data_IF_303912902590
#
_entry.id   IF_303912902590
#
_cell.length_a   1.000
_cell.length_b   1.000
_cell.length_c   1.000
_cell.angle_alpha   90.00
_cell.angle_beta   90.00
_cell.angle_gamma   90.00
#
_symmetry.space_group_name_H-M   'P 1'
#
loop_
_entity.id
_entity.type
_entity.pdbx_description
1 polymer ?
#
# COMPACT_ATOMS: atom_id res chain seq x y z
N UNK A 1 14.84 -17.30 6.05
CA UNK A 1 15.08 -18.65 5.61
C UNK A 1 16.53 -19.20 5.86
N UNK A 2 16.96 -19.83 7.16
CA UNK A 2 18.14 -19.92 7.79
C UNK A 2 18.64 -21.76 7.45
N UNK A 3 19.38 -21.43 6.48
CA UNK A 3 20.37 -22.97 6.40
C UNK A 3 21.24 -23.27 7.37
N UNK A 4 21.66 -21.94 8.33
CA UNK A 4 22.32 -21.98 9.35
C UNK A 4 21.51 -23.12 10.98
N UNK A 5 20.20 -22.96 10.77
CA UNK A 5 19.58 -23.36 11.83
C UNK A 5 19.71 -25.39 11.22
N UNK A 6 19.51 -25.58 10.23
CA UNK A 6 19.82 -27.38 9.86
C UNK A 6 21.26 -27.73 9.86
N UNK A 7 22.01 -26.78 9.83
CA UNK A 7 23.59 -27.12 9.75
C UNK A 7 23.88 -27.04 11.29
N UNK A 8 23.23 -26.32 12.23
CA UNK A 8 23.15 -26.24 13.39
C UNK A 8 22.99 -27.66 14.38
N UNK A 9 21.09 -27.94 13.53
CA UNK A 9 21.10 -29.03 14.28
C UNK A 9 22.12 -30.41 13.62
N UNK A 10 22.42 -30.35 12.52
CA UNK A 10 23.19 -31.36 11.96
C UNK A 10 24.60 -30.90 13.07
N UNK A 11 24.95 -30.62 12.97
CA UNK A 11 26.59 -30.25 14.04
C UNK A 11 26.35 -30.39 15.38
N UNK A 12 25.17 -30.74 16.26
CA UNK A 12 24.50 -30.85 17.48
C UNK A 12 24.18 -32.24 17.64
N UNK A 13 23.70 -33.21 16.59
CA UNK A 13 23.87 -33.85 16.64
C UNK A 13 25.32 -35.34 16.66
N UNK A 14 25.60 -34.61 15.89
CA UNK A 14 27.10 -35.42 15.78
C UNK A 14 28.00 -35.15 17.24
N UNK A 15 27.82 -34.51 17.79
CA UNK A 15 28.38 -34.58 19.30
C UNK A 15 27.41 -35.01 20.43
N UNK A 16 26.09 -35.97 19.67
CA UNK A 16 25.36 -36.21 20.72
C UNK A 16 24.54 -35.05 21.57
N UNK A 17 23.93 -34.35 21.09
CA UNK A 17 22.95 -33.50 21.39
C UNK A 17 21.58 -33.83 20.77
N UNK A 18 20.63 -33.77 21.02
CA UNK A 18 19.36 -33.93 20.83
C UNK A 18 18.47 -32.53 21.18
N UNK A 19 18.19 -31.59 19.98
CA UNK A 19 17.29 -30.40 19.28
C UNK A 19 15.71 -31.25 20.30
N UNK A 20 15.35 -29.97 20.58
CA UNK A 20 13.95 -30.38 21.07
C UNK A 20 13.27 -29.98 19.63
N UNK A 21 11.68 -30.76 20.00
CA UNK A 21 10.94 -30.58 19.08
C UNK A 21 10.16 -29.03 18.62
N UNK A 22 10.02 -28.80 17.37
CA UNK A 22 9.84 -27.16 17.11
C UNK A 22 11.17 -26.20 17.09
N UNK A 23 12.43 -26.92 17.60
CA UNK A 23 13.56 -26.00 17.24
C UNK A 23 13.98 -25.29 15.91
N UNK A 24 13.43 -25.69 15.20
CA UNK A 24 13.53 -25.48 13.91
C UNK A 24 12.25 -24.58 13.28
N UNK A 25 11.66 -24.52 13.89
CA UNK A 25 10.35 -23.98 13.84
C UNK A 25 10.09 -22.41 12.29
N UNK A 26 10.73 -21.73 13.64
CA UNK A 26 11.28 -20.72 12.78
C UNK A 26 12.06 -20.45 11.39
N UNK A 27 12.70 -21.24 10.69
CA UNK A 27 13.04 -21.78 9.66
C UNK A 27 12.03 -22.03 8.75
N UNK A 28 10.66 -22.32 9.14
CA UNK A 28 9.75 -22.92 8.05
C UNK A 28 9.15 -21.79 7.05
N UNK A 29 8.95 -22.05 6.21
CA UNK A 29 8.34 -20.78 5.16
C UNK A 29 6.80 -20.90 5.84
N UNK A 30 6.30 -19.72 6.17
CA UNK A 30 5.11 -19.26 6.57
C UNK A 30 3.96 -19.45 5.21
N UNK A 31 2.52 -19.55 5.47
CA UNK A 31 1.76 -18.74 4.52
C UNK A 31 1.90 -17.63 4.36
N UNK A 32 1.83 -16.31 5.06
CA UNK A 32 2.50 -14.96 4.60
C UNK A 32 3.73 -15.21 4.10
N UNK A 33 4.80 -15.58 4.22
CA UNK A 33 5.70 -15.82 3.19
C UNK A 33 5.75 -16.30 1.67
N UNK A 34 4.60 -16.67 1.56
CA UNK A 34 4.46 -17.48 0.37
C UNK A 34 3.40 -16.64 -0.35
N UNK A 35 2.63 -16.05 0.61
CA UNK A 35 1.69 -15.05 -0.17
C UNK A 35 2.24 -13.62 -0.54
N UNK A 36 3.35 -13.93 0.37
CA UNK A 36 4.13 -11.98 0.00
C UNK A 36 4.96 -12.15 -1.49
N UNK A 37 5.50 -13.23 -1.39
CA UNK A 37 6.00 -13.93 -2.50
C UNK A 37 5.41 -14.04 -3.75
N UNK A 38 4.45 -14.27 -4.03
CA UNK A 38 3.39 -14.60 -4.73
C UNK A 38 2.84 -13.33 -5.51
N UNK A 39 2.27 -12.42 -4.02
CA UNK A 39 2.19 -11.04 -4.62
C UNK A 39 3.27 -10.37 -5.36
N UNK A 40 4.30 -10.39 -4.72
CA UNK A 40 5.64 -10.11 -5.35
C UNK A 40 5.84 -10.17 -7.11
N UNK A 41 5.88 -11.36 -6.69
CA UNK A 41 6.04 -11.94 -8.23
C UNK A 41 4.97 -11.42 -9.52
N UNK A 42 3.63 -11.82 -8.87
CA UNK A 42 2.10 -11.40 -9.62
C UNK A 42 2.57 -9.63 -10.05
N UNK A 43 2.48 -8.75 -9.73
CA UNK A 43 3.07 -7.61 -9.72
C UNK A 43 4.07 -7.27 -10.29
N UNK A 44 5.19 -7.81 -10.29
CA UNK A 44 6.81 -7.91 -11.53
C UNK A 44 6.21 -8.45 -12.66
N UNK A 45 4.92 -9.37 -12.86
CA UNK A 45 3.99 -10.05 -13.95
C UNK A 45 2.92 -9.30 -15.02
N UNK A 46 2.24 -8.20 -13.68
CA UNK A 46 1.21 -7.20 -14.30
C UNK A 46 2.11 -5.89 -14.70
N UNK A 47 3.51 -5.83 -13.94
CA UNK A 47 4.12 -4.38 -14.74
C UNK A 47 4.52 -4.55 -15.98
N UNK A 48 4.03 -3.80 -16.64
CA UNK A 48 4.27 -3.55 -18.26
C UNK A 48 5.43 -2.95 -18.37
N UNK A 49 6.38 -4.12 -18.75
CA UNK A 49 7.99 -3.11 -19.26
C UNK A 49 7.94 -2.77 -20.29
N UNK A 50 6.96 -2.86 -21.47
CA UNK A 50 6.75 -2.44 -22.64
C UNK A 50 7.33 -0.69 -23.01
N UNK A 51 8.93 -0.48 -23.27
CA UNK A 51 8.44 0.69 -23.54
C UNK A 51 7.44 2.04 -23.74
N UNK A 52 7.05 2.75 -23.09
CA UNK A 52 6.15 3.94 -23.23
C UNK A 52 6.07 4.54 -24.48
N UNK A 53 5.28 4.38 -25.63
CA UNK A 53 5.18 5.09 -26.69
C UNK A 53 5.10 6.43 -26.96
N UNK A 54 3.92 6.92 -26.23
CA UNK A 54 3.38 8.10 -25.97
C UNK A 54 3.21 8.16 -24.53
N UNK A 55 2.81 9.48 -23.47
CA UNK A 55 2.42 10.25 -22.43
C UNK A 55 1.39 9.01 -21.67
N UNK A 56 0.38 8.83 -22.74
CA UNK A 56 -1.17 8.31 -22.47
C UNK A 56 -0.68 6.61 -22.08
N UNK A 57 0.20 6.28 -22.51
CA UNK A 57 1.07 5.00 -22.08
C UNK A 57 1.55 4.91 -20.58
N UNK A 58 2.52 5.99 -20.71
CA UNK A 58 3.58 6.49 -19.77
C UNK A 58 2.65 6.02 -18.13
N UNK A 59 1.36 7.31 -18.78
CA UNK A 59 0.31 7.43 -17.39
C UNK A 59 -0.15 6.15 -16.99
N UNK A 60 -0.35 5.14 -17.69
CA UNK A 60 -1.51 4.18 -17.57
C UNK A 60 -0.86 3.18 -16.56
N UNK A 61 0.85 2.30 -16.94
CA UNK A 61 1.26 2.12 -16.21
C UNK A 61 1.93 2.45 -14.63
N UNK A 62 2.51 3.70 -14.65
CA UNK A 62 2.07 4.49 -13.38
C UNK A 62 1.01 4.46 -12.99
N UNK A 63 -0.26 4.58 -13.11
CA UNK A 63 -1.22 3.94 -12.37
C UNK A 63 -1.40 2.54 -11.80
N UNK A 64 -1.10 1.71 -12.88
CA UNK A 64 -1.13 0.61 -12.96
C UNK A 64 -0.20 0.33 -11.55
N UNK A 65 1.16 0.63 -11.80
CA UNK A 65 1.96 0.21 -11.02
C UNK A 65 1.77 1.10 -8.96
N UNK A 66 1.18 2.46 -8.79
CA UNK A 66 0.53 3.11 -8.35
C UNK A 66 -0.86 1.66 -7.34
N UNK A 67 -1.53 1.50 -8.39
CA UNK A 67 -2.58 0.82 -7.85
C UNK A 67 -1.86 -0.61 -7.13
N UNK A 68 -1.50 -1.23 -7.85
CA UNK A 68 -0.28 -2.33 -7.11
C UNK A 68 0.10 -2.19 -5.42
N UNK A 69 0.69 -1.00 -5.47
CA UNK A 69 1.40 -0.32 -4.24
C UNK A 69 -0.18 0.03 -3.33
N UNK A 70 -1.19 0.35 -3.85
CA UNK A 70 -2.43 0.65 -2.99
C UNK A 70 -3.01 -0.43 -2.72
N UNK A 71 -3.40 -1.37 -3.37
CA UNK A 71 -3.86 -2.92 -3.06
C UNK A 71 -2.83 -3.64 -1.39
N UNK A 72 -1.44 -3.38 -1.80
CA UNK A 72 -0.63 -3.84 -0.70
C UNK A 72 -0.95 -2.89 0.49
N UNK A 73 -0.92 -1.86 0.26
CA UNK A 73 -1.24 -0.74 1.50
C UNK A 73 -2.67 -0.91 2.22
N UNK A 74 -3.49 -1.09 1.31
CA UNK A 74 -5.17 -1.39 1.65
C UNK A 74 -4.80 -2.84 2.47
N UNK A 75 -4.07 -4.07 2.24
CA UNK A 75 -4.38 -5.51 3.06
C UNK A 75 -3.38 -5.14 4.26
N UNK A 76 -2.41 -3.90 4.30
CA UNK A 76 -1.50 -3.48 5.39
C UNK A 76 -2.42 -3.15 6.18
N UNK A 77 -3.28 -2.46 6.18
CA UNK A 77 -4.43 -1.74 6.50
C UNK A 77 -5.51 -2.45 7.43
N UNK A 78 -5.51 -3.63 6.83
CA UNK A 78 -7.11 -4.23 7.13
C UNK A 78 -6.09 -5.06 8.34
N UNK A 79 -5.11 -5.81 8.39
CA UNK A 79 -3.81 -6.48 9.22
C UNK A 79 -3.86 -5.28 10.39
N UNK A 80 -3.47 -4.11 10.13
CA UNK A 80 -3.28 -3.57 11.45
C UNK A 80 -4.83 -3.01 11.90
N UNK A 81 -6.10 -2.81 11.33
CA UNK A 81 -7.29 -2.82 11.75
C UNK A 81 -7.74 -3.42 12.73
N UNK A 82 -7.38 -4.76 12.30
CA UNK A 82 -7.81 -6.14 13.07
C UNK A 82 -6.96 -5.95 14.08
N UNK A 83 -5.80 -6.02 14.62
CA UNK A 83 -5.19 -5.56 16.18
C UNK A 83 -6.23 -4.55 16.60
N UNK A 84 -6.37 -3.15 15.98
CA UNK A 84 -7.13 -2.32 16.70
C UNK A 84 -8.17 -3.00 17.23
N UNK A 85 -9.17 -3.41 16.48
CA UNK A 85 -10.33 -3.80 16.70
C UNK A 85 -10.67 -4.73 18.35
N UNK A 86 -9.60 -5.11 18.87
CA UNK A 86 -9.39 -5.69 20.34
C UNK A 86 -9.98 -4.84 21.47
N UNK A 87 -9.23 -3.48 21.01
CA UNK A 87 -9.65 -2.34 21.76
C UNK A 87 -11.21 -2.40 21.94
N UNK A 88 -11.60 -1.96 20.88
CA UNK A 88 -13.40 -1.88 20.49
C UNK A 88 -14.09 -2.56 21.46
N UNK A 89 -13.36 -4.52 21.42
CA UNK A 89 -14.23 -4.94 21.88
C UNK A 89 -13.94 -4.46 23.90
N UNK A 90 -12.77 -4.42 24.18
CA UNK A 90 -12.47 -3.93 25.65
C UNK A 90 -13.37 -2.53 25.82
N UNK A 91 -13.96 -2.26 24.58
CA UNK A 91 -14.80 -0.96 25.25
C UNK A 91 -16.09 -0.58 25.32
N UNK A 92 -16.60 -2.11 24.28
CA UNK A 92 -17.83 -2.23 24.22
C UNK A 92 -18.27 -3.32 25.83
N UNK A 93 -17.25 -4.17 26.36
CA UNK A 93 -17.88 -4.90 27.51
C UNK A 93 -17.73 -3.95 28.54
N UNK A 94 -16.58 -2.74 28.43
CA UNK A 94 -16.25 -1.65 29.50
C UNK A 94 -17.75 -0.93 29.73
N UNK A 95 -18.50 -0.84 28.61
CA UNK A 95 -20.04 0.10 28.57
C UNK A 95 -20.49 -0.77 29.24
N UNK A 96 -20.91 -2.31 28.88
CA UNK A 96 -21.45 -3.32 29.37
C UNK A 96 -21.82 -3.18 31.16
N UNK A 97 -20.61 -3.19 31.54
CA UNK A 97 -19.91 -3.96 32.68
C UNK A 97 -20.67 -2.89 34.27
N UNK A 98 -21.95 -3.36 34.35
CA UNK A 98 -22.51 -2.79 35.13
C UNK A 98 -22.45 -3.30 36.35
N UNK A 99 -22.49 -4.95 36.77
CA UNK A 99 -22.32 -5.38 38.35
C UNK A 99 -20.56 -5.53 38.52
N UNK A 100 -20.70 -5.60 39.90
CA UNK A 100 -19.09 -5.81 40.08
C UNK A 100 -18.68 -7.06 39.66
N UNK A 101 -19.48 -8.43 39.58
CA UNK A 101 -18.39 -9.50 38.71
C UNK A 101 -18.19 -9.15 37.57
N UNK A 102 -19.07 -8.71 36.69
CA UNK A 102 -18.64 -7.96 35.32
C UNK A 102 -17.51 -6.91 35.75
N UNK A 103 -17.62 -5.96 36.22
CA UNK A 103 -16.08 -5.06 36.51
C UNK A 103 -14.82 -6.13 36.96
N UNK A 104 -15.08 -7.15 37.86
CA UNK A 104 -13.68 -7.85 38.23
C UNK A 104 -13.46 -8.74 36.47
N UNK A 105 -14.39 -9.40 35.94
CA UNK A 105 -13.85 -10.12 34.32
C UNK A 105 -13.41 -8.92 33.92
N UNK A 106 -13.59 -7.79 33.21
CA UNK A 106 -13.52 -6.39 32.56
C UNK A 106 -11.97 -6.08 33.20
N UNK A 107 -11.58 -6.47 34.90
CA UNK A 107 -9.99 -6.25 35.10
C UNK A 107 -9.35 -7.15 34.78
N UNK A 108 -9.84 -8.53 34.89
CA UNK A 108 -9.36 -9.60 34.74
C UNK A 108 -8.53 -9.61 32.89
N UNK A 109 -9.63 -9.22 32.08
CA UNK A 109 -9.61 -9.17 30.78
C UNK A 109 -8.49 -8.13 30.15
N UNK A 110 -8.89 -6.77 30.75
CA UNK A 110 -7.82 -5.73 30.00
C UNK A 110 -6.14 -6.28 30.70
N UNK A 111 -6.35 -7.02 31.79
CA UNK A 111 -4.59 -7.31 32.43
C UNK A 111 -3.63 -8.37 31.66
N UNK A 112 -4.35 -8.50 30.85
CA UNK A 112 -4.18 -9.48 29.34
C UNK A 112 -3.70 -8.66 28.24
N UNK A 113 -1.98 -9.69 27.77
CA UNK A 113 -1.58 -8.97 27.01
C UNK A 113 -2.25 -8.91 25.93
N UNK A 114 -3.10 -9.01 25.44
CA UNK A 114 -3.90 -9.59 24.08
C UNK A 114 -5.22 -8.73 23.65
N UNK A 115 -5.34 -7.88 24.62
CA UNK A 115 -6.11 -6.57 25.49
C UNK A 115 -5.59 -5.54 24.97
N UNK A 116 -4.17 -5.41 25.40
CA UNK A 116 -3.63 -4.38 25.33
C UNK A 116 -3.30 -3.78 23.89
N UNK A 117 -3.45 -2.44 23.79
CA UNK A 117 -2.69 -1.83 22.77
C UNK A 117 -1.90 -1.03 22.78
N UNK A 118 -0.63 -1.02 22.11
CA UNK A 118 0.73 -0.42 22.13
C UNK A 118 0.86 0.97 21.72
N UNK A 119 1.56 1.81 21.50
CA UNK A 119 1.62 3.08 20.59
C UNK A 119 2.44 2.66 19.42
N UNK A 120 2.91 1.58 19.22
CA UNK A 120 3.17 0.90 18.54
C UNK A 120 2.63 0.24 17.06
N UNK A 121 1.95 -0.16 17.67
CA UNK A 121 0.50 -0.83 16.98
C UNK A 121 -0.07 0.84 16.65
N UNK A 122 -0.49 2.18 17.05
CA UNK A 122 -1.53 2.85 16.78
C UNK A 122 -0.85 3.15 15.33
N UNK A 123 0.56 3.34 15.80
CA UNK A 123 1.71 3.86 14.66
C UNK A 123 1.73 3.68 13.17
N UNK A 124 1.76 2.27 13.32
CA UNK A 124 1.60 1.05 12.67
C UNK A 124 0.21 1.30 11.50
N UNK A 125 -1.37 1.62 12.76
CA UNK A 125 -2.36 1.71 11.44
C UNK A 125 -2.12 3.38 11.09
N UNK A 126 -1.74 4.35 11.36
CA UNK A 126 -1.94 5.43 10.91
C UNK A 126 -0.53 5.56 10.10
N UNK A 127 0.54 4.95 10.02
CA UNK A 127 1.35 4.64 8.70
C UNK A 127 0.54 3.76 7.51
N UNK A 128 -0.21 3.18 7.68
CA UNK A 128 -1.00 2.42 6.75
C UNK A 128 -1.79 3.31 6.51
N UNK A 129 -2.75 4.09 6.44
CA UNK A 129 -3.50 5.08 6.21
C UNK A 129 -2.83 5.52 5.83
N UNK A 130 -1.61 6.41 6.31
CA UNK A 130 -0.87 7.38 5.12
C UNK A 130 -0.55 6.96 3.78
N UNK A 131 -0.23 5.51 3.65
CA UNK A 131 0.37 5.07 2.45
C UNK A 131 -1.01 5.26 1.85
N UNK A 132 -2.18 4.45 2.16
CA UNK A 132 -3.65 4.49 1.30
C UNK A 132 -3.80 5.99 0.63
N UNK A 133 -3.79 6.88 1.72
CA UNK A 133 -4.06 8.00 0.67
C UNK A 133 -2.72 8.50 0.08
N UNK A 134 -1.40 8.31 -0.06
CA UNK A 134 -0.44 8.33 -0.41
C UNK A 134 -0.58 7.89 -2.10
N UNK A 135 -0.98 6.18 -2.01
CA UNK A 135 -0.87 5.69 -3.16
C UNK A 135 -2.44 5.53 -4.26
N UNK A 136 -3.50 5.99 -3.17
CA UNK A 136 -4.63 6.24 -3.83
C UNK A 136 -4.33 7.21 -4.62
N UNK A 137 -3.77 9.10 -4.15
CA UNK A 137 -3.24 10.11 -4.95
C UNK A 137 -2.50 9.63 -5.80
N UNK A 138 -1.55 8.93 -5.56
CA UNK A 138 -0.49 9.02 -6.94
C UNK A 138 -1.60 7.95 -8.17
N UNK A 139 -2.38 7.03 -7.59
CA UNK A 139 -2.99 6.14 -8.83
C UNK A 139 -4.28 6.94 -9.26
N UNK A 140 -4.69 8.10 -8.72
CA UNK A 140 -5.63 8.70 -9.20
C UNK A 140 -5.01 9.96 -10.25
N UNK A 141 -4.08 10.51 -9.94
CA UNK A 141 -3.73 11.18 -10.32
C UNK A 141 -2.96 11.24 -11.80
N UNK A 142 -2.23 9.65 -11.78
CA UNK A 142 -1.88 9.35 -13.08
C UNK A 142 -2.93 8.91 -14.05
N UNK A 143 -4.26 8.40 -13.84
CA UNK A 143 -5.02 7.94 -14.20
C UNK A 143 -5.65 9.04 -14.83
N UNK A 144 -6.10 10.54 -14.19
CA UNK A 144 -6.44 11.70 -14.46
C UNK A 144 -5.67 11.96 -16.01
N UNK A 145 -4.35 11.58 -15.48
CA UNK A 145 -3.59 12.85 -16.40
C UNK A 145 -3.22 11.61 -17.68
N UNK A 146 -3.39 10.48 -17.37
CA UNK A 146 -3.84 9.39 -19.01
C UNK A 146 -4.92 9.94 -19.54
N UNK A 147 -6.30 10.05 -18.64
CA UNK A 147 -6.98 10.54 -19.62
C UNK A 147 -7.31 12.26 -19.80
N UNK A 148 -6.35 12.96 -19.57
CA UNK A 148 -6.01 14.29 -20.06
C UNK A 148 -5.49 14.47 -21.70
N UNK A 149 -6.30 14.36 -22.24
CA UNK A 149 -5.82 14.57 -23.88
C UNK A 149 -5.18 15.53 -24.07
N UNK A 150 -5.30 16.86 -23.19
CA UNK A 150 -4.02 18.33 -23.24
C UNK A 150 -2.89 18.17 -23.01
N UNK A 151 -2.55 17.51 -21.42
CA UNK A 151 -1.55 17.18 -21.31
C UNK A 151 -0.50 15.88 -21.98
N UNK A 152 -1.49 14.71 -22.04
CA UNK A 152 -0.71 13.90 -22.88
C UNK A 152 0.03 14.26 -24.14
N UNK A 153 -0.53 15.26 -25.03
CA UNK A 153 -0.35 15.81 -26.20
C UNK A 153 0.42 16.84 -26.03
N UNK A 154 1.03 17.82 -25.16
CA UNK A 154 1.79 18.68 -24.73
C UNK A 154 3.52 17.78 -23.88
N UNK A 155 3.18 17.06 -23.83
CA UNK A 155 4.17 16.02 -23.08
C UNK A 155 4.74 14.69 -24.47
N UNK A 156 3.35 14.54 -25.37
CA UNK A 156 4.51 14.16 -26.44
C UNK A 156 4.79 14.82 -27.45
N UNK A 157 4.16 16.54 -27.66
CA UNK A 157 4.91 17.29 -28.33
C UNK A 157 6.14 18.08 -27.98
N UNK A 158 6.01 17.84 -26.88
CA UNK A 158 7.83 18.11 -26.05
C UNK A 158 9.16 16.95 -26.46
N UNK A 159 8.32 15.47 -26.01
CA UNK A 159 9.50 14.80 -26.05
C UNK A 159 9.95 14.78 -28.09
N UNK A 160 8.58 14.90 -28.58
CA UNK A 160 8.62 14.99 -30.36
C UNK A 160 9.89 15.95 -30.67
N UNK A 161 9.92 17.37 -30.01
CA UNK A 161 10.25 18.33 -29.95
C UNK A 161 11.88 18.15 -30.09
N UNK A 162 12.04 17.33 -28.57
CA UNK A 162 13.53 17.14 -28.28
C UNK A 162 14.33 15.51 -28.40
N UNK A 163 13.82 14.91 -29.31
CA UNK A 163 14.37 13.89 -30.12
C UNK A 163 14.14 12.77 -28.71
N UNK A 164 13.34 13.04 -27.82
CA UNK A 164 13.06 12.37 -26.52
C UNK A 164 11.84 10.51 -26.80
N UNK A 165 12.56 9.76 -26.01
CA UNK A 165 11.71 8.55 -26.33
C UNK A 165 10.76 8.48 -25.08
N UNK A 166 9.66 8.73 -25.08
CA UNK A 166 8.68 8.93 -24.07
C UNK A 166 9.42 7.57 -22.41
N UNK A 167 9.17 6.22 -23.27
CA UNK A 167 9.74 5.44 -22.52
C UNK A 167 10.89 4.96 -22.11
N UNK A 168 11.53 6.49 -21.69
CA UNK A 168 13.24 6.06 -21.67
C UNK A 168 13.73 7.00 -20.03
N UNK A 169 12.04 7.64 -19.94
CA UNK A 169 11.99 8.30 -18.55
C UNK A 169 12.89 7.39 -17.23
N UNK A 170 13.26 8.08 -15.89
CA UNK A 170 13.97 7.58 -15.19
C UNK A 170 13.32 7.88 -14.59
N UNK A 171 12.41 8.63 -14.01
CA UNK A 171 11.38 8.94 -12.92
C UNK A 171 9.98 9.80 -12.82
N UNK A 172 9.49 10.02 -12.76
CA UNK A 172 7.97 10.39 -12.58
C UNK A 172 7.36 10.82 -11.49
N UNK A 173 7.00 11.89 -11.11
CA UNK A 173 6.82 11.98 -9.86
C UNK A 173 5.38 13.50 -9.69
N UNK A 174 4.23 13.51 -8.99
CA UNK A 174 3.21 14.19 -9.03
C UNK A 174 3.19 14.79 -7.57
N UNK A 175 3.34 15.88 -7.62
CA UNK A 175 3.00 17.15 -6.55
C UNK A 175 1.94 17.24 -6.50
N UNK A 176 0.86 16.91 -5.86
CA UNK A 176 -0.62 17.35 -5.15
C UNK A 176 -1.30 19.14 -5.03
N UNK A 177 0.09 19.33 -4.11
CA UNK A 177 -0.21 20.85 -3.48
C UNK A 177 0.02 22.09 -4.74
N UNK A 178 0.66 21.60 -6.24
CA UNK A 178 0.98 22.43 -7.04
C UNK A 178 0.46 22.36 -8.34
N UNK A 179 -0.33 21.30 -8.19
CA UNK A 179 -0.90 20.56 -9.50
C UNK A 179 0.53 20.11 -10.42
N UNK A 180 1.72 19.43 -10.10
CA UNK A 180 2.46 19.28 -11.06
C UNK A 180 2.93 17.86 -10.55
N UNK A 181 3.34 17.25 -12.53
CA UNK A 181 3.90 16.61 -12.75
C UNK A 181 5.45 16.71 -13.28
N UNK A 182 6.34 16.43 -12.82
CA UNK A 182 7.88 16.43 -13.47
C UNK A 182 8.05 14.68 -13.62
N UNK A 183 8.85 14.99 -15.05
CA UNK A 183 9.65 13.92 -15.76
C UNK A 183 10.81 13.88 -15.83
N UNK A 184 11.69 12.96 -15.31
CA UNK A 184 13.09 13.41 -15.29
C UNK A 184 13.42 12.46 -16.74
N UNK A 185 13.82 12.47 -18.02
CA UNK A 185 14.70 11.93 -18.72
C UNK A 185 15.48 10.97 -19.05
N UNK A 186 16.37 11.21 -18.07
CA UNK A 186 17.58 10.62 -17.96
C UNK A 186 18.34 10.86 -16.64
N UNK A 187 19.43 10.29 -16.66
CA UNK A 187 20.15 10.31 -14.82
C UNK A 187 20.44 11.76 -14.60
N UNK A 188 20.52 12.85 -15.02
CA UNK A 188 21.38 13.41 -14.49
C UNK A 188 20.10 14.83 -14.04
N UNK A 189 19.07 14.64 -13.78
CA UNK A 189 18.48 14.41 -12.66
C UNK A 189 17.89 15.61 -13.55
N UNK A 190 17.82 16.42 -14.54
CA UNK A 190 17.02 17.54 -15.04
C UNK A 190 15.81 16.74 -15.06
N UNK A 191 14.32 17.70 -15.04
CA UNK A 191 13.38 17.01 -14.96
C UNK A 191 12.69 18.09 -15.48
N UNK A 192 11.33 17.80 -16.67
CA UNK A 192 10.42 18.86 -17.24
C UNK A 192 9.45 18.66 -16.37
N UNK A 193 8.25 19.88 -15.88
CA UNK A 193 7.12 19.96 -15.16
C UNK A 193 6.15 20.63 -16.49
N UNK A 194 4.87 19.95 -15.50
CA UNK A 194 3.64 19.88 -16.37
C UNK A 194 3.07 20.55 -15.16
N UNK A 195 2.10 21.66 -14.96
CA UNK A 195 1.52 21.92 -14.03
C UNK A 195 0.09 22.32 -14.02
N UNK A 196 -1.09 22.42 -13.50
CA UNK A 196 -2.70 22.90 -13.33
C UNK A 196 -3.14 21.63 -14.48
N UNK A 197 -3.24 20.82 -14.57
CA UNK A 197 -3.92 19.89 -15.30
C UNK A 197 -5.06 19.49 -14.29
N UNK A 198 -4.99 18.92 -13.08
CA UNK A 198 -5.75 17.78 -12.48
C UNK A 198 -6.24 18.99 -11.52
N UNK A 199 -6.16 20.00 -11.61
CA UNK A 199 -7.03 21.19 -10.71
C UNK A 199 -8.32 20.80 -10.01
N UNK A 200 -9.10 20.77 -11.15
CA UNK A 200 -10.59 20.37 -11.27
C UNK A 200 -10.95 18.85 -11.01
N UNK A 201 -10.10 17.94 -10.87
CA UNK A 201 -10.17 16.31 -10.65
C UNK A 201 -10.20 16.61 -9.38
N UNK A 202 -9.37 16.78 -8.82
CA UNK A 202 -9.02 16.89 -6.90
C UNK A 202 -10.63 16.72 -6.36
N UNK A 203 -10.30 15.56 -5.31
CA UNK A 203 -11.61 14.82 -4.63
C UNK A 203 -11.53 15.55 -3.19
N UNK A 204 -12.12 15.69 -2.00
CA UNK A 204 -12.31 16.51 -0.92
C UNK A 204 -12.60 14.93 -0.30
N UNK A 205 -12.62 15.31 1.05
CA UNK A 205 -13.27 14.16 2.16
C UNK A 205 -14.92 13.80 2.02
N UNK A 206 -15.28 14.73 1.79
CA UNK A 206 -16.83 14.83 1.50
C UNK A 206 -16.75 13.73 0.37
N UNK A 207 -16.31 14.34 -0.81
CA UNK A 207 -16.20 13.40 -2.01
C UNK A 207 -15.76 11.72 -1.65
N UNK A 208 -14.49 11.55 -0.94
CA UNK A 208 -14.13 10.39 -0.97
C UNK A 208 -15.73 9.28 0.17
N UNK A 209 -16.23 9.94 1.06
CA UNK A 209 -17.10 9.39 1.64
C UNK A 209 -18.19 9.06 0.65
N UNK A 210 -18.81 10.11 0.29
CA UNK A 210 -19.77 9.93 -0.52
C UNK A 210 -19.58 8.65 -1.57
N UNK A 211 -18.33 8.17 -2.15
CA UNK A 211 -18.04 7.54 -3.27
C UNK A 211 -17.81 6.06 -2.70
N UNK A 212 -17.56 5.69 -1.28
CA UNK A 212 -17.71 4.54 -0.17
C UNK A 212 -18.87 4.62 -0.56
N UNK A 213 -19.63 5.34 0.14
CA UNK A 213 -21.38 5.42 0.66
C UNK A 213 -21.62 4.46 -0.61
N UNK A 214 -21.80 5.11 -1.92
CA UNK A 214 -22.21 4.69 -3.10
C UNK A 214 -21.79 3.23 -3.53
N UNK A 215 -20.45 3.13 -3.75
CA UNK A 215 -19.89 1.64 -3.67
C UNK A 215 -20.54 0.61 -2.73
N UNK A 216 -20.63 0.80 -1.34
CA UNK A 216 -21.04 0.08 -0.55
C UNK A 216 -22.90 -0.67 -0.83
N UNK A 217 -23.42 0.24 -1.62
CA UNK A 217 -25.04 0.66 -2.21
C UNK A 217 -24.72 -0.44 -3.31
N UNK A 218 -23.51 -0.24 -3.92
CA UNK A 218 -24.08 -0.27 -5.86
C UNK A 218 -22.84 -1.72 -6.20
N UNK A 219 -21.76 -1.44 -5.42
CA UNK A 219 -20.64 -2.78 -5.71
C UNK A 219 -19.70 -2.35 -6.57
N UNK A 220 -19.51 -0.96 -7.21
CA UNK A 220 -18.75 -0.80 -7.60
C UNK A 220 -18.58 0.97 -7.88
N UNK A 221 -17.60 1.39 -8.52
CA UNK A 221 -17.31 3.03 -8.68
C UNK A 221 -18.41 3.13 -10.16
N UNK A 222 -19.24 4.53 -10.62
CA UNK A 222 -19.85 4.88 -11.46
C UNK A 222 -18.72 5.89 -12.15
N UNK A 223 -18.91 6.22 -13.76
CA UNK A 223 -18.29 7.81 -14.36
C UNK A 223 -18.97 8.80 -13.96
N UNK A 224 -19.25 9.22 -13.17
CA UNK A 224 -19.61 10.67 -12.66
C UNK A 224 -20.08 11.06 -11.35
N UNK A 225 -19.45 10.22 -10.51
CA UNK A 225 -19.00 10.45 -8.81
C UNK A 225 -17.64 11.78 -9.06
#
# INVERSE_FOLDING_TARGET
MSINLGIGAVGYAEVGGVIVDGALDGSKVSEAMLVAYEDARDNVLAHDYATATNANQLFIQEHTAAMNNLVAAVDILGDATSVLMTATSVAEFAEEADTKPEQVALQEMIATDEYSISAAEVEDYNNAIDAVAEYSQQAGAFMAAANNSELTASIDTYAANNNILIGSYTAITYTQSIDEFVIAWDETGYGTGWNGYLTDDMKDADDVYGAASYILQHGSASAGM
#
